data_IF_036070490280
#
_entry.id   IF_036070490280
#
_cell.length_a   1.000
_cell.length_b   1.000
_cell.length_c   1.000
_cell.angle_alpha   90.00
_cell.angle_beta   90.00
_cell.angle_gamma   90.00
#
_symmetry.space_group_name_H-M   'P 1'
#
loop_
_entity.id
_entity.type
_entity.pdbx_description
1 polymer ?
#
# COMPACT_ATOMS: atom_id res chain seq x y z
N UNK A 1 16.15 25.92 -4.98
CA UNK A 1 16.19 25.48 -3.97
C UNK A 1 15.92 24.96 -3.24
N UNK A 2 16.26 23.42 -4.05
CA UNK A 2 15.80 21.77 -3.19
C UNK A 2 16.70 21.34 -1.72
N UNK A 3 15.64 21.93 -1.01
CA UNK A 3 16.33 21.53 0.21
C UNK A 3 15.93 19.84 0.30
N UNK A 4 17.05 19.06 -0.11
CA UNK A 4 16.96 17.33 0.32
C UNK A 4 16.21 16.79 1.56
N UNK A 5 15.49 16.34 1.57
CA UNK A 5 14.79 15.82 2.62
C UNK A 5 15.68 14.96 3.69
N UNK A 6 16.30 15.30 4.00
CA UNK A 6 17.36 14.41 4.67
C UNK A 6 17.15 14.52 6.28
N UNK A 7 15.78 14.76 6.29
CA UNK A 7 15.43 14.46 8.23
C UNK A 7 13.98 13.63 7.66
N UNK A 8 13.41 13.28 6.46
CA UNK A 8 12.03 12.97 6.59
C UNK A 8 12.53 11.08 5.75
N UNK A 9 12.21 10.09 6.88
CA UNK A 9 12.30 8.49 7.04
C UNK A 9 11.44 8.15 5.79
N UNK A 10 12.05 8.08 4.68
CA UNK A 10 11.84 7.04 3.46
C UNK A 10 11.99 5.40 3.88
N UNK A 11 10.69 5.20 3.72
CA UNK A 11 11.10 3.28 4.88
C UNK A 11 9.95 2.23 3.32
N UNK A 12 10.65 1.32 3.21
CA UNK A 12 10.39 0.54 2.34
C UNK A 12 10.21 -0.82 2.79
N UNK A 13 9.41 -1.31 2.06
CA UNK A 13 8.77 -3.02 2.47
C UNK A 13 7.99 -3.68 0.64
N UNK A 14 9.22 -4.79 1.13
CA UNK A 14 8.76 -5.74 -0.54
C UNK A 14 8.88 -7.00 0.57
N UNK A 15 7.94 -8.00 -0.79
CA UNK A 15 8.25 -9.56 -0.36
C UNK A 15 7.96 -10.04 -1.52
N UNK A 16 8.24 -11.12 -2.17
CA UNK A 16 8.29 -11.94 -3.01
C UNK A 16 7.46 -13.21 -3.47
N UNK A 17 6.55 -13.25 -2.32
CA UNK A 17 5.35 -13.98 -1.91
C UNK A 17 4.26 -13.47 -1.65
N UNK A 18 2.79 -13.93 -1.55
CA UNK A 18 1.91 -13.44 -1.37
C UNK A 18 1.33 -13.59 0.53
N UNK A 19 1.90 -13.21 1.32
CA UNK A 19 2.12 -13.51 2.85
C UNK A 19 0.64 -14.08 3.56
N UNK A 20 0.47 -15.01 4.16
CA UNK A 20 -0.75 -15.94 4.06
C UNK A 20 -1.55 -14.82 5.71
N UNK A 21 -0.67 -14.28 6.40
CA UNK A 21 -1.57 -12.92 6.72
C UNK A 21 -2.11 -12.04 6.33
N UNK A 22 -1.45 -11.40 5.06
CA UNK A 22 -1.97 -10.41 3.58
C UNK A 22 -3.91 -10.31 3.90
N UNK A 23 -4.32 -9.35 4.88
CA UNK A 23 -5.46 -8.98 4.44
C UNK A 23 -6.26 -7.69 4.66
N UNK A 24 -7.36 -7.95 3.69
CA UNK A 24 -7.75 -6.38 3.18
C UNK A 24 -8.86 -5.45 4.42
N UNK A 25 -8.79 -4.36 4.27
CA UNK A 25 -10.02 -3.84 4.95
C UNK A 25 -11.50 -4.84 4.37
N UNK A 26 -12.47 -4.13 5.00
CA UNK A 26 -14.28 -4.27 4.10
C UNK A 26 -14.28 -2.93 3.01
N UNK A 27 -13.34 -2.22 3.03
CA UNK A 27 -13.83 -0.98 2.02
C UNK A 27 -12.54 -1.48 0.83
N UNK A 28 -11.56 -1.92 0.94
CA UNK A 28 -10.69 -2.45 0.05
C UNK A 28 -10.91 -3.73 -0.74
N UNK A 29 -11.71 -4.66 0.32
CA UNK A 29 -12.45 -5.96 -0.49
C UNK A 29 -13.42 -5.43 -1.42
N UNK A 30 -14.04 -4.86 -1.19
CA UNK A 30 -14.83 -4.12 -2.18
C UNK A 30 -14.32 -3.44 -3.73
N UNK A 31 -13.19 -2.98 -3.63
CA UNK A 31 -12.40 -2.78 -4.47
C UNK A 31 -12.05 -3.50 -5.63
N UNK A 32 -11.74 -4.96 -5.22
CA UNK A 32 -11.32 -6.07 -5.85
C UNK A 32 -12.68 -7.59 -5.73
N UNK A 33 -13.79 -6.91 -5.48
CA UNK A 33 -14.40 -7.83 -5.39
C UNK A 33 -14.88 -8.73 -6.65
N UNK A 34 -14.85 -7.70 -8.27
CA UNK A 34 -15.11 -8.71 -9.39
C UNK A 34 -13.61 -8.51 -9.53
N UNK A 35 -12.85 -9.01 -8.95
CA UNK A 35 -11.12 -9.31 -9.74
C UNK A 35 -10.67 -10.35 -10.06
N UNK A 36 -10.34 -11.66 -10.86
CA UNK A 36 -9.60 -12.29 -10.82
C UNK A 36 -8.88 -12.69 -9.73
N UNK A 37 -8.53 -13.66 -9.46
CA UNK A 37 -7.72 -13.92 -8.08
C UNK A 37 -6.87 -13.92 -8.03
N UNK A 38 -5.49 -13.63 -9.58
CA UNK A 38 -4.22 -13.12 -9.59
C UNK A 38 -4.04 -11.56 -9.23
N UNK A 39 -5.10 -10.56 -9.51
CA UNK A 39 -5.21 -9.45 -9.33
C UNK A 39 -5.55 -9.32 -7.98
N UNK A 40 -6.87 -9.99 -6.91
CA UNK A 40 -6.84 -9.82 -6.03
C UNK A 40 -5.49 -10.15 -4.82
N UNK A 41 -4.97 -11.30 -5.52
CA UNK A 41 -3.54 -11.74 -4.78
C UNK A 41 -2.41 -10.04 -5.09
N UNK A 42 -1.86 -9.95 -6.10
CA UNK A 42 -1.44 -8.65 -6.87
C UNK A 42 -1.72 -7.36 -5.38
N UNK A 43 -2.73 -7.10 -5.27
CA UNK A 43 -3.73 -5.83 -4.84
C UNK A 43 -3.50 -6.20 -3.21
N UNK A 44 -3.71 -7.59 -2.56
CA UNK A 44 -3.94 -8.01 -1.05
C UNK A 44 -2.46 -7.88 -0.52
N UNK A 45 -1.34 -8.45 -1.43
CA UNK A 45 -0.17 -8.66 -0.72
C UNK A 45 0.49 -7.12 -0.62
N UNK A 46 -0.14 -6.07 -1.95
CA UNK A 46 1.14 -4.62 -1.81
C UNK A 46 0.48 -3.72 -1.21
N UNK A 47 -0.80 -3.82 -0.64
CA UNK A 47 -1.51 -3.12 0.70
C UNK A 47 -1.37 -3.45 1.87
N UNK A 48 -0.59 -5.04 1.99
CA UNK A 48 -0.12 -5.97 3.08
C UNK A 48 1.65 -4.71 3.35
N UNK A 49 2.13 -4.78 2.56
CA UNK A 49 3.27 -4.19 2.35
C UNK A 49 3.26 -2.41 2.80
N UNK A 50 2.59 -1.65 1.78
CA UNK A 50 1.82 -0.47 2.40
C UNK A 50 1.35 -0.04 3.17
N UNK A 51 0.74 -1.00 4.53
CA UNK A 51 0.48 -0.85 5.96
C UNK A 51 1.80 -1.02 6.48
N UNK A 52 2.66 -2.20 6.41
CA UNK A 52 3.44 -2.67 7.02
C UNK A 52 5.12 -1.83 6.92
N UNK A 53 4.95 -0.45 5.36
CA UNK A 53 5.85 0.82 5.40
C UNK A 53 5.05 1.74 6.29
N UNK A 54 3.97 2.25 6.28
CA UNK A 54 3.28 3.38 7.28
C UNK A 54 3.52 3.05 8.43
N UNK A 55 3.23 1.71 8.98
CA UNK A 55 3.46 1.29 10.43
C UNK A 55 4.95 1.75 11.25
N UNK A 56 5.69 1.52 10.52
CA UNK A 56 7.46 1.80 10.79
C UNK A 56 7.44 3.37 10.58
N UNK A 57 6.75 4.25 9.98
CA UNK A 57 7.13 5.69 10.10
C UNK A 57 5.73 5.77 11.34
N UNK A 58 5.19 5.57 11.91
CA UNK A 58 4.00 5.54 12.91
C UNK A 58 2.54 6.03 12.30
N UNK A 59 2.85 5.71 11.48
CA UNK A 59 1.33 6.03 11.05
C UNK A 59 0.29 4.72 11.31
N UNK A 60 -1.18 5.08 11.81
CA UNK A 60 -1.71 3.85 12.08
C UNK A 60 -2.20 3.13 11.31
N UNK A 61 -2.58 2.00 10.84
CA UNK A 61 -3.35 0.82 9.99
C UNK A 61 -4.92 1.57 9.57
N UNK A 62 -4.75 1.98 8.41
CA UNK A 62 -6.08 2.31 7.22
C UNK A 62 -6.57 1.61 6.24
N UNK A 63 -7.29 1.91 5.75
CA UNK A 63 -7.61 1.58 3.70
C UNK A 63 -6.69 2.30 2.97
N UNK A 64 -6.10 2.16 2.55
CA UNK A 64 -5.34 2.59 0.82
C UNK A 64 -6.41 2.41 -0.05
N UNK A 65 -7.33 3.11 -0.53
CA UNK A 65 -8.44 2.60 -1.38
C UNK A 65 -7.78 3.87 -2.96
N UNK A 66 -8.02 3.20 -4.09
CA UNK A 66 -7.69 4.19 -4.98
C UNK A 66 -8.79 5.27 -5.23
N UNK A 67 -7.49 6.21 -5.64
CA UNK A 67 -8.26 7.53 -5.85
C UNK A 67 -8.06 8.11 -7.72
N UNK A 68 -8.23 8.90 -7.83
CA UNK A 68 -8.22 9.56 -9.08
C UNK A 68 -7.01 8.52 -10.46
N UNK A 69 -7.30 8.20 -11.31
CA UNK A 69 -6.85 7.01 -12.12
C UNK A 69 -6.57 6.17 -11.45
N UNK A 70 -6.96 5.77 -10.45
CA UNK A 70 -6.69 4.50 -9.39
C UNK A 70 -5.04 4.59 -8.82
N UNK A 71 -4.48 5.85 -8.42
CA UNK A 71 -3.47 6.41 -7.41
C UNK A 71 -3.77 5.78 -6.20
N UNK A 72 -3.00 5.12 -5.45
CA UNK A 72 -3.41 4.73 -3.64
C UNK A 72 -3.41 6.44 -3.20
N UNK A 73 -4.78 6.20 -2.51
CA UNK A 73 -5.18 7.18 -1.25
C UNK A 73 -4.50 7.14 -0.21
N UNK A 74 -3.67 7.65 -0.26
CA UNK A 74 -2.41 7.87 1.12
C UNK A 74 -3.14 8.51 1.81
N UNK A 75 -2.64 7.96 3.22
CA UNK A 75 -2.80 9.39 4.49
C UNK A 75 -2.61 10.31 4.40
N UNK A 76 -3.44 11.41 5.15
CA UNK A 76 -2.49 12.80 5.04
C UNK A 76 -1.22 12.62 6.00
N UNK A 77 -0.01 13.66 5.11
CA UNK A 77 1.04 13.99 5.37
C UNK A 77 2.16 13.04 4.33
N UNK A 78 1.48 12.00 4.13
CA UNK A 78 2.20 10.94 3.48
C UNK A 78 2.09 10.91 2.17
N UNK A 79 3.47 10.53 1.01
CA UNK A 79 3.73 10.55 0.11
C UNK A 79 3.86 8.86 -0.06
N UNK A 80 3.76 8.29 -1.58
CA UNK A 80 4.49 6.80 -1.58
C UNK A 80 4.09 6.43 -3.13
N UNK A 81 4.81 5.29 -3.11
CA UNK A 81 4.52 4.56 -4.35
C UNK A 81 3.79 2.95 -4.17
N UNK A 82 3.53 1.44 -5.15
CA UNK A 82 3.47 0.72 -4.86
C UNK A 82 3.62 0.27 -6.22
N UNK A 83 4.38 -1.17 -6.08
CA UNK A 83 4.67 -1.87 -7.43
C UNK A 83 4.59 -3.13 -7.24
N UNK A 84 4.36 -4.13 -8.58
CA UNK A 84 4.03 -5.56 -8.53
C UNK A 84 4.21 -5.72 -9.55
N UNK A 85 4.94 -7.39 -9.73
CA UNK A 85 5.77 -7.85 -11.09
C UNK A 85 5.53 -9.39 -10.96
N UNK A 86 5.46 -10.31 -11.86
CA UNK A 86 5.92 -11.44 -11.32
C UNK A 86 7.58 -11.67 -11.88
#
# INVERSE_FOLDING_TARGET
MATLLAGVPVTVVETHEDPADAVLFPAEEAVVANAVDKRRKEFTTVRHCARTALARIGVPAAPILPGHRGAPGWPDGVVGSMTHCA
#
